data_IF_075207426791
#
_entry.id   IF_075207426791
#
_cell.length_a   1.000
_cell.length_b   1.000
_cell.length_c   1.000
_cell.angle_alpha   90.00
_cell.angle_beta   90.00
_cell.angle_gamma   90.00
#
_symmetry.space_group_name_H-M   'P 1'
#
loop_
_entity.id
_entity.type
_entity.pdbx_description
1 polymer ?
#
# COMPACT_ATOMS: atom_id res chain seq x y z
N UNK A 1 2.87 25.80 16.10
CA UNK A 1 2.23 24.61 15.88
C UNK A 1 2.94 23.64 14.24
N UNK A 2 3.81 22.81 14.74
CA UNK A 2 3.51 21.48 13.48
C UNK A 2 2.68 21.30 13.08
N UNK A 3 2.37 21.33 11.92
CA UNK A 3 1.11 20.99 11.61
C UNK A 3 0.96 19.52 10.92
N UNK A 4 2.10 18.69 11.42
CA UNK A 4 2.33 17.16 11.45
C UNK A 4 3.12 16.91 12.58
N UNK A 5 3.06 15.61 13.23
CA UNK A 5 3.55 15.20 14.23
C UNK A 5 4.50 14.59 13.39
N UNK A 6 4.41 13.78 12.36
CA UNK A 6 5.74 13.15 11.84
C UNK A 6 5.30 12.83 10.53
N UNK A 7 6.67 14.17 9.74
CA UNK A 7 6.37 14.39 8.13
C UNK A 7 6.98 13.31 7.25
N UNK A 8 7.20 12.22 7.48
CA UNK A 8 7.55 10.82 7.38
C UNK A 8 6.82 10.19 6.71
N UNK A 9 5.44 9.82 8.03
CA UNK A 9 4.35 8.91 7.47
C UNK A 9 3.35 10.06 6.76
N UNK A 10 3.41 11.41 6.88
CA UNK A 10 2.80 12.31 5.73
C UNK A 10 3.18 12.16 3.91
N UNK A 11 4.38 11.62 4.18
CA UNK A 11 5.39 11.61 2.58
C UNK A 11 4.71 10.14 2.68
N UNK A 12 4.69 8.93 3.12
CA UNK A 12 3.94 7.85 3.03
C UNK A 12 2.43 7.90 2.96
N UNK A 13 2.10 8.50 2.91
CA UNK A 13 0.15 8.58 2.95
C UNK A 13 0.02 9.13 1.81
N UNK A 14 0.81 10.15 1.28
CA UNK A 14 0.86 10.34 0.14
C UNK A 14 0.92 9.34 -0.94
N UNK A 15 2.03 9.00 -1.20
CA UNK A 15 2.52 7.67 -1.77
C UNK A 15 1.92 6.60 -1.93
N UNK A 16 1.21 6.28 -1.10
CA UNK A 16 0.14 5.41 -0.46
C UNK A 16 -0.98 5.76 -1.06
N UNK A 17 -2.08 6.92 -0.88
CA UNK A 17 -3.04 7.16 -1.72
C UNK A 17 -3.22 7.29 -3.49
N UNK A 18 -1.46 7.62 -3.88
CA UNK A 18 -1.18 7.82 -5.47
C UNK A 18 -0.82 6.36 -5.75
N UNK A 19 -0.36 5.48 -5.17
CA UNK A 19 -0.65 3.81 -5.49
C UNK A 19 -1.69 3.31 -5.65
N UNK A 20 -2.70 3.58 -4.61
CA UNK A 20 -4.51 3.57 -4.93
C UNK A 20 -4.60 3.57 -5.95
N UNK A 21 -4.90 4.77 -6.31
CA UNK A 21 -5.40 5.53 -7.00
C UNK A 21 -4.98 5.13 -8.70
N UNK A 22 -3.49 4.78 -8.65
CA UNK A 22 -3.25 4.57 -10.09
C UNK A 22 -3.54 2.93 -10.27
N UNK A 23 -3.10 1.97 -8.93
CA UNK A 23 -3.10 1.02 -8.98
C UNK A 23 -4.90 -0.09 -9.12
N UNK A 24 -5.35 0.99 -8.52
CA UNK A 24 -6.59 0.34 -7.66
C UNK A 24 -8.24 0.99 -8.92
N UNK A 25 -7.97 2.12 -9.56
CA UNK A 25 -8.63 2.82 -10.23
C UNK A 25 -7.89 2.62 -11.53
N UNK A 26 -6.84 2.90 -11.79
CA UNK A 26 -6.03 3.35 -13.16
C UNK A 26 -5.91 1.90 -13.66
N UNK A 27 -5.56 0.75 -12.76
CA UNK A 27 -5.35 -0.56 -13.24
C UNK A 27 -3.92 -0.60 -13.91
N UNK A 28 -3.23 0.29 -13.79
CA UNK A 28 -1.77 0.46 -13.70
C UNK A 28 -0.83 -1.15 -13.12
N UNK A 29 -1.37 -1.79 -13.76
CA UNK A 29 -0.62 -3.14 -13.22
C UNK A 29 0.94 -3.47 -13.31
N UNK A 30 1.49 -2.91 -14.47
CA UNK A 30 2.96 -3.01 -14.69
C UNK A 30 3.62 -1.70 -13.43
N UNK A 31 2.86 -1.40 -12.36
CA UNK A 31 3.39 -0.72 -11.19
C UNK A 31 3.52 -2.20 -10.08
N UNK A 32 3.36 -3.20 -10.62
CA UNK A 32 2.79 -4.11 -9.94
C UNK A 32 4.04 -5.49 -10.17
N UNK A 33 5.37 -5.44 -10.99
CA UNK A 33 6.14 -5.92 -11.17
C UNK A 33 6.70 -6.72 -10.45
N UNK A 34 6.90 -6.52 -8.84
CA UNK A 34 7.02 -7.11 -8.18
C UNK A 34 6.31 -8.50 -7.43
N UNK A 35 4.62 -8.32 -7.82
CA UNK A 35 4.00 -9.03 -8.12
C UNK A 35 4.03 -10.18 -8.54
N UNK A 36 4.66 -10.34 -9.75
CA UNK A 36 4.76 -11.61 -10.58
C UNK A 36 3.71 -11.32 -11.33
N UNK A 37 3.43 -10.28 -11.99
CA UNK A 37 1.60 -9.92 -12.20
C UNK A 37 1.51 -10.27 -13.80
N UNK A 38 2.53 -10.86 -14.44
CA UNK A 38 2.97 -11.27 -15.85
C UNK A 38 2.15 -12.95 -15.59
N UNK A 39 2.08 -13.45 -14.62
CA UNK A 39 1.50 -14.64 -13.90
C UNK A 39 0.35 -15.04 -13.63
N UNK A 40 -0.20 -13.61 -13.49
CA UNK A 40 -1.57 -13.07 -12.92
C UNK A 40 -2.30 -14.22 -13.87
N UNK A 41 -3.21 -14.25 -14.28
CA UNK A 41 -4.79 -13.88 -15.48
C UNK A 41 -5.29 -13.06 -14.86
N UNK A 42 -6.03 -12.82 -13.59
CA UNK A 42 -6.68 -12.06 -13.41
C UNK A 42 -6.24 -10.59 -12.71
N UNK A 43 -6.04 -9.97 -13.54
CA UNK A 43 -5.15 -8.50 -12.88
C UNK A 43 -6.16 -7.46 -12.59
N UNK A 44 -7.07 -7.53 -12.85
CA UNK A 44 -8.40 -6.92 -12.36
C UNK A 44 -8.71 -6.95 -10.69
N UNK A 45 -8.84 -8.23 -10.29
CA UNK A 45 -8.94 -8.67 -8.82
C UNK A 45 -7.17 -8.61 -8.24
N UNK A 46 -6.01 -8.27 -8.87
CA UNK A 46 -4.70 -8.10 -8.30
C UNK A 46 -4.75 -6.74 -8.57
N UNK A 47 -5.65 -5.61 -8.85
CA UNK A 47 -5.21 -4.67 -9.18
C UNK A 47 -5.78 -4.38 -8.13
N UNK A 48 -7.27 -4.56 -7.50
CA UNK A 48 -8.27 -4.47 -6.31
C UNK A 48 -7.32 -4.46 -5.04
N UNK A 49 -7.12 -6.12 -4.90
CA UNK A 49 -6.62 -6.12 -3.95
C UNK A 49 -5.41 -5.30 -3.27
N UNK A 50 -4.07 -5.45 -4.07
CA UNK A 50 -3.24 -4.02 -3.55
C UNK A 50 -3.49 -2.65 -3.91
N UNK A 51 -4.44 -2.44 -4.49
CA UNK A 51 -4.97 -0.76 -4.65
C UNK A 51 -5.74 -0.62 -3.20
N UNK A 52 -6.56 -1.55 -2.73
CA UNK A 52 -7.13 -1.53 -1.35
C UNK A 52 -6.29 -1.51 -0.29
N UNK A 53 -5.12 -2.24 -0.16
CA UNK A 53 -4.28 -2.04 0.83
C UNK A 53 -3.70 -0.64 0.78
N UNK A 54 -3.49 -0.41 -0.39
CA UNK A 54 -2.54 1.08 -0.90
C UNK A 54 -3.83 2.11 -0.33
N UNK A 55 -5.18 2.20 0.18
CA UNK A 55 -5.72 3.07 0.74
C UNK A 55 -5.54 2.84 2.36
N UNK A 56 -6.00 1.34 2.53
CA UNK A 56 -5.48 1.45 4.23
C UNK A 56 -4.33 1.69 4.67
N UNK A 57 -2.95 1.62 4.06
CA UNK A 57 -2.11 2.04 4.52
C UNK A 57 -1.69 4.12 4.71
N UNK A 58 -2.60 4.28 3.41
CA UNK A 58 -2.58 5.75 3.17
C UNK A 58 -3.58 6.52 4.38
N UNK A 59 -4.88 5.55 4.47
CA UNK A 59 -5.45 5.89 5.86
C UNK A 59 -4.71 5.72 7.24
N UNK A 60 -3.86 5.17 7.54
CA UNK A 60 -3.19 4.84 9.01
C UNK A 60 -1.98 5.62 9.07
N UNK A 61 -0.94 5.62 7.77
CA UNK A 61 -0.46 6.41 7.54
C UNK A 61 -0.63 7.99 8.04
N UNK A 62 -1.82 8.65 7.59
CA UNK A 62 -2.65 9.97 7.42
C UNK A 62 -2.99 10.36 8.68
N UNK A 63 -3.54 9.22 9.62
CA UNK A 63 -3.80 9.55 11.03
C UNK A 63 -2.22 9.60 11.57
N UNK A 64 -1.49 8.35 11.26
CA UNK A 64 0.10 8.71 12.02
C UNK A 64 1.15 10.29 11.82
N UNK A 65 0.21 10.39 10.83
CA UNK A 65 1.08 11.87 10.58
C UNK A 65 0.76 12.91 11.66
N UNK A 66 -0.43 12.99 11.74
CA UNK A 66 -0.82 13.89 12.83
C UNK A 66 -1.10 13.53 14.17
N UNK A 67 -1.01 12.43 14.76
CA UNK A 67 -1.16 12.01 16.01
C UNK A 67 0.30 11.43 16.40
N UNK A 68 0.55 11.87 17.45
CA UNK A 68 1.85 11.43 18.37
C UNK A 68 2.21 9.92 18.47
N UNK A 69 1.12 9.14 18.36
CA UNK A 69 1.00 8.23 18.79
C UNK A 69 0.22 7.25 17.55
N UNK A 70 0.24 6.27 16.78
CA UNK A 70 1.55 5.75 17.12
C UNK A 70 2.86 6.05 16.60
N UNK A 71 4.15 5.23 16.90
CA UNK A 71 5.29 5.71 16.67
C UNK A 71 5.55 5.71 15.40
N UNK A 72 6.08 6.09 14.34
CA UNK A 72 6.27 5.94 13.33
C UNK A 72 8.05 4.43 12.57
N UNK A 73 7.99 4.35 14.04
CA UNK A 73 8.82 3.36 14.42
C UNK A 73 7.91 1.92 13.99
N UNK A 74 6.86 1.69 14.47
CA UNK A 74 5.73 0.68 14.59
C UNK A 74 5.10 1.01 13.04
N UNK A 75 4.51 2.18 12.82
CA UNK A 75 3.53 2.28 11.55
C UNK A 75 4.01 1.55 10.09
N UNK A 76 5.72 1.90 10.10
CA UNK A 76 6.55 1.86 8.86
C UNK A 76 6.49 0.21 8.80
N UNK A 77 6.98 -0.52 9.69
CA UNK A 77 7.29 -1.90 9.32
C UNK A 77 5.84 -3.06 9.30
N UNK A 78 5.06 -2.13 9.84
CA UNK A 78 3.39 -2.72 10.19
C UNK A 78 2.78 -2.53 8.56
N UNK A 79 2.79 -1.67 7.82
CA UNK A 79 2.91 -1.37 6.12
C UNK A 79 3.40 -1.96 5.45
N UNK A 80 5.04 -1.86 5.78
CA UNK A 80 5.67 -3.59 4.43
C UNK A 80 5.53 -4.59 4.98
N UNK A 81 5.09 -5.28 6.25
CA UNK A 81 4.68 -6.86 6.38
C UNK A 81 3.34 -6.77 5.93
N UNK A 82 2.63 -5.92 5.99
CA UNK A 82 1.18 -6.12 4.83
C UNK A 82 1.49 -6.30 3.39
N UNK A 83 2.15 -5.62 2.77
CA UNK A 83 2.55 -5.50 1.61
C UNK A 83 3.21 -7.28 1.38
N UNK A 84 4.40 -7.47 2.09
CA UNK A 84 4.71 -8.95 2.05
C UNK A 84 3.85 -9.60 1.81
N UNK A 85 2.88 -9.55 3.26
CA UNK A 85 2.03 -10.57 3.24
C UNK A 85 0.95 -10.88 1.66
N UNK A 86 0.60 -9.68 0.78
CA UNK A 86 -0.28 -9.67 -0.21
C UNK A 86 1.03 -10.31 -1.21
N UNK A 87 1.98 -9.88 -1.47
CA UNK A 87 2.82 -10.60 -2.11
C UNK A 87 2.90 -11.74 -1.97
N UNK A 88 2.93 -12.44 -1.26
CA UNK A 88 2.88 -13.73 -0.81
C UNK A 88 1.87 -14.70 -1.09
N UNK A 89 0.46 -13.86 -1.23
CA UNK A 89 -1.17 -14.31 -1.46
C UNK A 89 -1.02 -14.69 -2.69
N UNK A 90 -0.61 -13.17 -3.76
CA UNK A 90 -0.57 -13.24 -5.22
C UNK A 90 0.18 -14.50 -5.43
N UNK A 91 1.26 -14.47 -5.13
CA UNK A 91 2.15 -15.74 -5.75
C UNK A 91 1.88 -17.12 -5.71
N UNK A 92 1.32 -17.08 -3.77
CA UNK A 92 0.80 -18.26 -4.05
C UNK A 92 -0.43 -18.94 -4.18
N UNK A 93 -1.41 -17.66 -4.45
CA UNK A 93 -2.81 -18.05 -5.01
C UNK A 93 -3.50 -17.43 -6.27
N UNK A 94 -2.65 -17.09 -6.94
CA UNK A 94 -3.13 -15.56 -7.83
C UNK A 94 -2.16 -16.46 -9.32
N UNK A 95 -1.08 -16.60 -9.39
CA UNK A 95 -0.12 -16.80 -10.01
C UNK A 95 -0.75 -18.58 -10.65
N UNK A 96 -0.28 -18.51 -11.61
CA UNK A 96 -0.77 -20.11 -12.72
C UNK A 96 0.19 -19.99 -13.59
#
# INVERSE_FOLDING_TARGET
>A
MTLFASPSLFVVAIISFALAYFIGVKQYTWLLSGFNERRVPDKVKLSKIVGLYNVIAGVIATIGSVFTAPNVKIVIPIIVIGHVIIAAYVNTRMVQ
#
